data_IF_041344060539
#
_entry.id   IF_041344060539
#
_cell.length_a   1.000
_cell.length_b   1.000
_cell.length_c   1.000
_cell.angle_alpha   90.00
_cell.angle_beta   90.00
_cell.angle_gamma   90.00
#
_symmetry.space_group_name_H-M   'P 1'
#
loop_
_entity.id
_entity.type
_entity.pdbx_description
1 polymer ?
#
# COMPACT_ATOMS: atom_id res chain seq x y z
N UNK A 1 -27.16 20.13 26.74
CA UNK A 1 -27.22 19.24 28.32
C UNK A 1 -26.28 18.16 27.80
N UNK A 2 -25.08 18.48 28.26
CA UNK A 2 -23.60 17.58 27.98
C UNK A 2 -23.62 16.43 28.30
N UNK A 3 -23.02 15.28 27.86
CA UNK A 3 -21.81 14.56 28.81
C UNK A 3 -20.83 14.10 27.51
N UNK A 4 -19.40 14.07 27.76
CA UNK A 4 -18.62 14.29 26.84
C UNK A 4 -17.69 13.15 26.80
N UNK A 5 -17.01 12.50 26.35
CA UNK A 5 -15.84 11.87 25.51
C UNK A 5 -15.23 10.87 26.57
N UNK A 6 -14.75 10.23 26.29
CA UNK A 6 -13.12 9.57 25.89
C UNK A 6 -13.07 8.08 25.10
N UNK A 7 -11.69 8.22 24.69
CA UNK A 7 -11.38 7.31 23.64
C UNK A 7 -10.70 6.13 24.11
N UNK A 8 -10.65 5.05 22.91
CA UNK A 8 -9.81 4.00 22.85
C UNK A 8 -8.59 3.53 23.57
N UNK A 9 -9.11 2.49 24.36
CA UNK A 9 -7.66 1.39 25.03
C UNK A 9 -7.88 0.00 25.19
N UNK A 10 -8.49 -0.75 23.99
CA UNK A 10 -7.97 -2.10 24.58
C UNK A 10 -7.66 -3.31 23.84
N UNK A 11 -6.81 -3.54 23.08
CA UNK A 11 -6.07 -4.91 22.66
C UNK A 11 -4.64 -4.74 22.71
N UNK A 12 -3.55 -4.74 23.68
CA UNK A 12 -2.22 -4.59 23.43
C UNK A 12 -1.62 -4.54 24.38
N UNK A 13 -1.48 -5.43 25.76
CA UNK A 13 -0.61 -5.86 26.77
C UNK A 13 -1.11 -7.09 26.77
N UNK A 14 -0.51 -8.09 27.41
CA UNK A 14 -0.24 -9.10 27.58
C UNK A 14 1.22 -9.50 27.05
N UNK A 15 2.08 -9.40 27.97
CA UNK A 15 3.44 -10.18 28.03
C UNK A 15 4.17 -9.18 29.14
N UNK A 16 4.94 -9.28 29.71
CA UNK A 16 6.44 -9.38 29.99
C UNK A 16 6.09 -7.75 31.39
N UNK A 17 7.48 -8.26 31.98
CA UNK A 17 7.57 -9.66 33.26
C UNK A 17 7.61 -8.85 35.02
N UNK A 18 7.46 -9.93 35.99
CA UNK A 18 7.96 -9.94 36.61
C UNK A 18 6.65 -10.10 38.05
N UNK A 19 6.77 -11.06 38.72
CA UNK A 19 8.22 -12.06 39.59
C UNK A 19 7.85 -12.85 40.13
N UNK A 20 8.62 -14.37 40.22
CA UNK A 20 7.77 -15.23 41.63
C UNK A 20 8.34 -16.75 41.12
N UNK A 21 9.79 -17.18 41.87
CA UNK A 21 10.14 -18.72 41.49
C UNK A 21 9.18 -19.49 42.51
N UNK A 22 9.12 -20.56 42.10
CA UNK A 22 9.57 -21.33 42.40
C UNK A 22 9.91 -23.32 41.85
N UNK A 23 11.47 -23.38 42.01
CA UNK A 23 11.68 -24.86 41.93
C UNK A 23 11.99 -25.66 40.87
N UNK A 24 13.23 -26.43 40.58
CA UNK A 24 12.68 -27.00 39.10
C UNK A 24 12.56 -28.41 39.33
N UNK A 25 11.87 -28.95 38.34
CA UNK A 25 11.66 -30.26 37.92
C UNK A 25 12.70 -30.68 36.34
N UNK A 26 13.48 -31.76 36.45
CA UNK A 26 14.32 -31.76 34.88
C UNK A 26 13.63 -32.11 33.98
N UNK A 27 13.47 -31.32 32.90
CA UNK A 27 13.84 -31.76 31.61
C UNK A 27 14.37 -32.92 30.59
N UNK A 28 13.95 -33.78 29.82
CA UNK A 28 15.11 -34.39 29.19
C UNK A 28 14.99 -34.22 27.90
N UNK A 29 16.53 -34.16 27.59
CA UNK A 29 17.20 -33.74 26.50
C UNK A 29 16.90 -34.18 25.08
N UNK A 30 16.48 -33.87 24.24
CA UNK A 30 16.54 -34.02 22.83
C UNK A 30 17.52 -32.92 21.75
N UNK A 31 18.51 -33.07 21.18
CA UNK A 31 18.91 -33.31 19.95
C UNK A 31 18.46 -32.24 19.25
N UNK A 32 19.73 -30.90 19.38
CA UNK A 32 20.18 -30.08 18.35
C UNK A 32 19.91 -31.12 16.84
N UNK A 33 19.77 -30.26 15.73
CA UNK A 33 20.24 -30.80 14.39
C UNK A 33 21.64 -29.58 13.89
N UNK A 34 22.60 -30.72 13.10
CA UNK A 34 23.86 -30.27 12.51
C UNK A 34 23.53 -30.14 11.20
N UNK A 35 23.76 -28.91 10.12
CA UNK A 35 24.49 -29.33 8.70
C UNK A 35 25.60 -30.01 8.89
N UNK A 36 26.12 -30.91 8.25
CA UNK A 36 27.19 -31.08 7.57
C UNK A 36 27.61 -30.45 6.77
N UNK A 37 28.83 -29.87 6.72
CA UNK A 37 29.70 -29.34 5.91
C UNK A 37 31.11 -30.25 5.30
N UNK A 38 30.57 -30.98 3.76
CA UNK A 38 32.09 -32.12 3.56
C UNK A 38 33.52 -31.02 3.25
N UNK A 39 34.16 -31.59 3.78
CA UNK A 39 35.47 -30.73 3.37
C UNK A 39 35.90 -31.55 1.97
N UNK A 40 36.94 -31.28 1.01
CA UNK A 40 37.80 -32.08 0.41
C UNK A 40 38.82 -30.95 0.21
N UNK A 41 39.72 -31.00 0.74
CA UNK A 41 41.33 -31.26 0.34
C UNK A 41 42.39 -30.47 -0.22
N UNK A 42 42.78 -29.67 0.37
CA UNK A 42 44.57 -29.10 0.45
C UNK A 42 45.23 -29.45 -0.84
N UNK A 43 45.87 -28.51 -1.67
CA UNK A 43 47.83 -28.52 -1.60
C UNK A 43 47.80 -27.35 -1.37
N UNK A 44 49.05 -27.53 -0.61
CA UNK A 44 50.09 -26.29 -0.35
C UNK A 44 51.30 -25.82 -1.13
N UNK A 45 51.74 -24.73 -1.60
CA UNK A 45 52.88 -24.14 -1.77
C UNK A 45 53.13 -22.64 -1.17
N UNK A 46 53.81 -22.56 -0.74
CA UNK A 46 54.99 -21.57 0.16
C UNK A 46 55.43 -20.26 -0.79
N UNK A 47 55.64 -19.36 -0.20
CA UNK A 47 56.58 -18.05 -0.54
C UNK A 47 55.95 -17.14 -0.05
N UNK A 48 57.04 -16.24 1.09
CA UNK A 48 57.16 -15.13 1.75
C UNK A 48 57.52 -14.48 0.54
N UNK A 49 57.34 -12.60 1.19
CA UNK A 49 58.08 -11.69 1.60
C UNK A 49 56.96 -10.63 1.58
N UNK A 50 56.86 -9.67 2.50
CA UNK A 50 56.90 -8.53 2.13
C UNK A 50 58.16 -7.62 2.42
N UNK A 51 58.84 -6.57 2.17
CA UNK A 51 57.87 -5.26 2.17
C UNK A 51 59.02 -4.23 1.15
N UNK A 52 57.67 -3.11 0.84
CA UNK A 52 58.18 -2.20 -0.35
C UNK A 52 57.22 -0.89 -0.42
N UNK A 53 57.47 0.20 0.28
CA UNK A 53 56.74 1.33 0.17
C UNK A 53 56.85 1.69 -1.27
N UNK A 54 56.26 2.65 -1.57
CA UNK A 54 55.95 3.60 -2.47
C UNK A 54 54.63 4.63 -2.54
N UNK A 55 55.60 6.00 -2.06
CA UNK A 55 54.71 7.02 -2.32
C UNK A 55 54.25 7.38 -3.39
N UNK A 56 52.72 8.12 -3.57
CA UNK A 56 52.81 9.05 -4.33
C UNK A 56 51.35 9.99 -4.10
N UNK A 57 51.31 11.25 -3.49
CA UNK A 57 49.82 12.17 -2.87
C UNK A 57 49.46 11.97 -4.44
N UNK A 58 48.06 12.36 -4.07
CA UNK A 58 46.92 13.07 -5.04
C UNK A 58 46.15 13.98 -3.88
N UNK A 59 45.73 15.59 -4.61
CA UNK A 59 45.20 16.72 -3.81
C UNK A 59 43.94 15.78 -3.17
N UNK A 60 43.12 16.01 -2.10
CA UNK A 60 42.14 16.88 -2.05
C UNK A 60 41.97 18.08 -2.33
N UNK A 61 40.86 18.39 -3.13
CA UNK A 61 40.75 19.61 -3.66
C UNK A 61 39.98 20.26 -2.71
N UNK A 62 40.40 21.14 -2.06
CA UNK A 62 38.79 21.98 -1.20
C UNK A 62 38.22 23.21 -2.01
N UNK A 63 37.12 23.06 -2.19
CA UNK A 63 36.42 23.84 -2.64
C UNK A 63 35.83 25.00 -1.24
N UNK A 64 36.90 26.09 -0.83
CA UNK A 64 36.55 27.20 -0.30
C UNK A 64 35.83 28.06 -1.34
N UNK A 65 34.34 28.24 -1.09
CA UNK A 65 33.70 29.63 -1.96
C UNK A 65 33.35 30.40 -1.11
N UNK A 66 34.11 31.56 -0.73
CA UNK A 66 34.32 33.00 -0.33
C UNK A 66 33.30 33.21 0.52
N UNK A 67 33.29 33.70 1.64
CA UNK A 67 32.13 34.73 2.46
C UNK A 67 31.58 36.31 1.46
N UNK A 68 30.83 36.66 1.00
CA UNK A 68 30.42 37.75 1.01
C UNK A 68 29.15 38.08 1.76
N UNK A 69 29.15 38.71 2.92
CA UNK A 69 27.89 38.96 3.68
C UNK A 69 27.58 39.96 2.86
N UNK A 70 26.26 39.56 2.30
CA UNK A 70 24.93 40.67 2.69
C UNK A 70 24.20 41.03 4.02
N UNK A 71 24.23 41.82 4.69
CA UNK A 71 23.51 41.68 5.71
C UNK A 71 21.80 41.97 5.48
N UNK A 72 21.08 40.76 5.05
CA UNK A 72 19.10 40.99 5.32
C UNK A 72 19.18 41.09 6.74
N UNK A 73 18.27 42.43 6.62
CA UNK A 73 17.35 41.91 8.23
C UNK A 73 16.74 41.11 8.73
N UNK A 74 16.50 41.27 9.72
CA UNK A 74 15.36 39.94 10.59
C UNK A 74 14.25 39.82 10.05
N UNK A 75 14.22 38.73 9.25
CA UNK A 75 12.80 38.75 9.44
C UNK A 75 11.98 37.21 9.95
N UNK A 76 10.68 37.38 10.92
CA UNK A 76 10.67 36.56 11.94
C UNK A 76 9.89 35.20 10.94
N UNK A 77 10.83 33.90 10.88
CA UNK A 77 10.52 33.23 10.19
C UNK A 77 9.60 32.32 10.81
N UNK A 78 8.14 32.61 10.54
CA UNK A 78 7.45 31.55 10.46
C UNK A 78 7.40 30.35 9.24
N UNK A 79 8.21 29.61 9.51
CA UNK A 79 8.76 28.61 8.25
C UNK A 79 7.34 28.10 7.41
N UNK A 80 7.02 28.59 6.35
CA UNK A 80 6.15 28.63 5.54
C UNK A 80 5.67 27.08 5.32
N UNK A 81 4.09 26.77 5.79
CA UNK A 81 4.17 25.41 5.09
C UNK A 81 3.86 25.45 3.48
N UNK A 82 4.24 23.83 3.31
CA UNK A 82 3.86 23.42 1.70
C UNK A 82 3.02 23.60 1.46
N UNK A 83 2.77 24.24 -0.09
CA UNK A 83 1.35 24.48 -0.57
C UNK A 83 1.35 22.90 -1.39
N UNK A 84 0.02 22.97 -2.44
CA UNK A 84 0.35 22.55 -3.34
C UNK A 84 1.13 22.42 -4.83
N UNK A 85 1.06 23.56 -5.25
CA UNK A 85 1.55 24.18 -5.65
C UNK A 85 3.52 23.89 -5.50
N UNK A 86 4.13 23.90 -4.43
CA UNK A 86 4.95 23.54 -4.24
C UNK A 86 5.45 21.86 -4.33
N UNK A 87 4.61 21.12 -4.13
CA UNK A 87 4.46 19.50 -4.23
C UNK A 87 4.43 19.54 -5.42
N UNK A 88 3.83 19.90 -6.80
CA UNK A 88 3.48 20.37 -8.50
C UNK A 88 4.89 20.87 -8.94
N UNK A 89 5.41 21.84 -8.01
CA UNK A 89 6.84 22.02 -8.72
C UNK A 89 7.98 20.99 -8.25
N UNK A 90 8.09 20.60 -7.01
CA UNK A 90 8.89 19.33 -6.78
C UNK A 90 8.92 18.39 -8.24
N UNK A 91 7.86 17.85 -8.22
CA UNK A 91 7.56 16.51 -9.20
C UNK A 91 8.04 17.16 -10.54
N UNK A 92 7.54 18.26 -11.35
CA UNK A 92 7.61 19.30 -12.09
C UNK A 92 8.90 19.20 -12.45
N UNK A 93 9.79 19.36 -11.56
CA UNK A 93 11.71 19.86 -11.94
C UNK A 93 11.79 18.46 -11.82
N UNK A 94 11.16 17.35 -11.68
CA UNK A 94 12.14 16.14 -11.17
C UNK A 94 12.78 16.29 -9.83
N UNK A 95 12.91 17.15 -8.51
CA UNK A 95 13.16 16.77 -7.41
C UNK A 95 12.54 16.18 -6.84
N UNK A 96 11.88 15.29 -6.99
CA UNK A 96 11.20 13.99 -6.52
C UNK A 96 10.96 13.01 -7.84
N UNK A 97 11.21 11.64 -7.34
CA UNK A 97 11.74 10.63 -8.61
C UNK A 97 10.97 9.24 -8.66
N UNK A 98 10.78 9.12 -7.03
CA UNK A 98 10.91 7.91 -6.48
C UNK A 98 9.77 7.99 -5.64
N UNK A 99 8.42 8.15 -6.51
CA UNK A 99 7.21 8.57 -5.86
C UNK A 99 6.62 7.29 -5.29
N UNK A 100 6.20 7.10 -3.76
CA UNK A 100 5.60 5.89 -3.63
C UNK A 100 4.01 6.63 -3.41
N UNK A 101 2.99 6.02 -3.72
CA UNK A 101 1.86 6.20 -3.35
C UNK A 101 0.94 4.95 -2.58
N UNK A 102 0.33 5.39 -2.10
CA UNK A 102 -0.54 5.01 -1.05
C UNK A 102 -2.20 5.25 -1.50
N UNK A 103 -3.20 4.12 -1.56
CA UNK A 103 -4.76 4.13 -2.05
C UNK A 103 -5.03 3.20 -1.25
N UNK A 104 -6.73 4.03 -1.27
CA UNK A 104 -7.70 2.72 -0.80
C UNK A 104 -9.03 3.09 -1.04
N UNK A 105 -10.27 2.70 -0.95
CA UNK A 105 -11.64 2.46 -1.76
C UNK A 105 -11.88 3.95 -1.86
N UNK A 106 -11.53 5.14 -1.31
CA UNK A 106 -11.97 6.63 -1.99
C UNK A 106 -11.61 7.27 -3.39
N UNK A 107 -10.53 6.03 -3.96
CA UNK A 107 -10.34 6.49 -5.30
C UNK A 107 -10.93 5.57 -6.17
N UNK A 108 -11.92 4.46 -6.11
CA UNK A 108 -12.82 3.66 -6.58
C UNK A 108 -14.19 4.49 -6.54
N UNK A 109 -14.66 5.23 -5.55
CA UNK A 109 -15.74 5.52 -5.40
C UNK A 109 -16.28 6.15 -6.69
N UNK A 110 -15.53 7.47 -7.50
CA UNK A 110 -16.29 7.52 -8.62
C UNK A 110 -16.20 6.94 -9.83
N UNK A 111 -15.90 5.35 -9.68
CA UNK A 111 -16.15 4.46 -10.40
C UNK A 111 -17.04 3.67 -10.40
N UNK A 112 -17.98 3.92 -9.20
CA UNK A 112 -19.18 3.09 -8.74
C UNK A 112 -19.20 2.37 -7.85
N UNK A 113 -18.08 1.87 -7.36
CA UNK A 113 -17.50 1.36 -6.35
C UNK A 113 -17.49 2.04 -5.42
N UNK A 114 -18.85 1.50 -3.93
CA UNK A 114 -19.07 2.25 -2.80
C UNK A 114 -17.19 1.66 -1.99
N UNK A 115 -17.01 2.85 -0.72
CA UNK A 115 -15.86 2.36 0.06
C UNK A 115 -16.97 1.64 0.78
N UNK A 116 -15.82 1.28 1.90
CA UNK A 116 -17.03 0.97 3.08
C UNK A 116 -16.94 1.20 4.11
N UNK A 117 -16.80 2.39 4.51
CA UNK A 117 -17.05 3.43 5.68
C UNK A 117 -17.71 4.49 5.65
N UNK A 118 -18.40 5.13 4.57
CA UNK A 118 -18.85 6.38 4.18
C UNK A 118 -20.27 5.66 5.03
N UNK A 119 -20.95 6.82 5.95
CA UNK A 119 -22.33 6.90 6.13
C UNK A 119 -23.34 6.75 4.74
N UNK A 120 -24.15 5.76 4.88
CA UNK A 120 -25.48 5.67 4.28
C UNK A 120 -24.96 5.08 2.85
N UNK A 121 -23.76 5.37 2.56
CA UNK A 121 -23.21 4.85 0.89
C UNK A 121 -22.30 3.79 1.39
N UNK A 122 -21.53 3.62 1.99
CA UNK A 122 -20.42 2.26 1.81
C UNK A 122 -21.35 1.71 2.44
N UNK A 123 -19.98 0.54 2.28
CA UNK A 123 -20.47 -0.89 1.63
C UNK A 123 -21.07 -1.57 3.03
N UNK A 124 -20.37 -1.39 4.92
CA UNK A 124 -20.94 -1.52 5.66
C UNK A 124 -22.14 -1.55 6.17
N UNK A 125 -22.44 -0.03 5.91
CA UNK A 125 -24.12 0.56 6.11
C UNK A 125 -24.93 -0.18 4.91
N UNK A 126 -24.88 -1.27 3.72
CA UNK A 126 -25.78 -1.86 2.96
C UNK A 126 -25.65 -3.25 3.48
N UNK A 127 -24.91 -3.59 4.43
CA UNK A 127 -24.54 -5.25 4.76
C UNK A 127 -26.06 -6.16 5.54
N UNK A 128 -26.73 -5.15 5.79
CA UNK A 128 -27.95 -5.97 6.69
C UNK A 128 -28.54 -6.72 6.09
N UNK A 129 -28.80 -6.89 4.49
CA UNK A 129 -29.25 -7.85 3.73
C UNK A 129 -28.59 -8.87 3.25
N UNK A 130 -27.55 -9.78 4.06
CA UNK A 130 -26.72 -10.01 4.24
C UNK A 130 -26.85 -11.40 5.50
N UNK A 131 -27.78 -11.09 6.44
CA UNK A 131 -27.91 -11.31 7.76
C UNK A 131 -26.43 -12.16 8.37
N UNK A 132 -25.56 -11.01 8.55
CA UNK A 132 -23.96 -10.87 9.12
C UNK A 132 -24.33 -10.59 10.46
N UNK A 133 -23.22 -10.78 11.93
CA UNK A 133 -23.41 -10.56 12.89
C UNK A 133 -23.35 -8.74 12.97
N UNK A 134 -22.48 -8.39 12.42
CA UNK A 134 -21.20 -7.40 11.85
C UNK A 134 -20.66 -6.75 10.72
N UNK A 135 -20.30 -5.94 10.19
CA UNK A 135 -20.03 -5.64 8.89
C UNK A 135 -19.03 -6.37 8.44
N UNK A 136 -17.94 -6.22 9.59
CA UNK A 136 -16.51 -6.41 9.07
C UNK A 136 -16.86 -8.23 9.32
N UNK A 137 -17.52 -8.97 9.85
CA UNK A 137 -17.54 -10.43 9.87
C UNK A 137 -17.30 -11.24 8.28
N UNK A 138 -18.20 -10.46 7.05
CA UNK A 138 -18.20 -10.95 5.47
C UNK A 138 -16.49 -10.96 5.45
N UNK A 139 -15.58 -10.47 6.07
CA UNK A 139 -14.43 -10.09 5.98
C UNK A 139 -13.61 -10.74 6.89
N UNK A 140 -14.35 -11.73 7.69
CA UNK A 140 -13.73 -12.97 8.59
C UNK A 140 -13.27 -14.06 8.11
N UNK A 141 -11.80 -14.69 8.42
CA UNK A 141 -11.71 -15.95 8.10
C UNK A 141 -12.66 -16.61 8.85
N UNK A 142 -12.70 -16.64 10.12
CA UNK A 142 -13.50 -17.57 10.66
C UNK A 142 -15.12 -17.89 10.31
N UNK A 143 -15.21 -16.29 10.12
CA UNK A 143 -17.06 -16.32 9.74
C UNK A 143 -16.78 -17.07 8.35
N UNK A 144 -16.23 -16.95 7.56
CA UNK A 144 -16.14 -17.51 6.54
C UNK A 144 -16.11 -18.67 6.34
N UNK A 145 -15.34 -19.42 6.83
CA UNK A 145 -15.61 -20.70 7.21
C UNK A 145 -16.81 -21.62 7.51
N UNK A 146 -17.40 -20.70 8.40
CA UNK A 146 -18.66 -21.37 8.64
C UNK A 146 -19.83 -20.71 7.67
N UNK A 147 -19.72 -19.94 7.16
CA UNK A 147 -20.85 -19.14 6.02
C UNK A 147 -19.70 -18.69 5.76
N UNK A 148 -19.82 -18.81 3.72
CA UNK A 148 -18.96 -18.44 2.79
C UNK A 148 -20.04 -17.80 1.87
N UNK A 149 -21.06 -17.65 1.89
CA UNK A 149 -22.33 -16.87 0.80
C UNK A 149 -22.24 -15.85 0.97
N UNK A 150 -22.46 -14.82 2.08
CA UNK A 150 -22.59 -13.51 1.79
C UNK A 150 -20.82 -12.93 0.76
N UNK A 151 -20.04 -13.43 1.45
CA UNK A 151 -18.50 -12.92 0.61
C UNK A 151 -19.19 -13.23 -1.21
N UNK A 152 -19.53 -14.20 -1.29
CA UNK A 152 -19.43 -14.96 -2.89
C UNK A 152 -20.44 -14.12 -3.65
N UNK A 153 -21.76 -13.66 -2.71
CA UNK A 153 -22.38 -12.60 -3.27
C UNK A 153 -22.05 -11.30 -3.35
N UNK A 154 -21.04 -10.87 -2.69
CA UNK A 154 -20.62 -9.47 -2.56
C UNK A 154 -19.53 -10.10 -3.77
N UNK A 155 -19.06 -10.40 -3.76
CA UNK A 155 -17.74 -10.82 -5.02
C UNK A 155 -18.47 -10.79 -6.66
N UNK A 156 -19.48 -11.62 -6.66
CA UNK A 156 -20.62 -11.28 -7.92
C UNK A 156 -20.70 -9.76 -8.08
N UNK A 157 -21.06 -9.09 -7.00
CA UNK A 157 -21.29 -7.80 -7.50
C UNK A 157 -20.29 -6.62 -7.76
N UNK A 158 -18.92 -7.43 -7.03
CA UNK A 158 -17.50 -6.84 -7.76
C UNK A 158 -16.52 -7.08 -8.95
N UNK A 159 -17.29 -7.90 -9.49
CA UNK A 159 -17.21 -8.73 -10.70
C UNK A 159 -16.57 -7.62 -11.61
N UNK A 160 -14.88 -8.33 -11.64
CA UNK A 160 -14.11 -7.35 -12.89
C UNK A 160 -15.27 -7.30 -14.49
N UNK A 161 -15.13 -5.66 -14.81
CA UNK A 161 -15.78 -5.56 -16.06
C UNK A 161 -16.96 -4.72 -16.01
N UNK A 162 -17.42 -4.62 -14.38
CA UNK A 162 -18.40 -3.70 -14.00
C UNK A 162 -18.16 -2.36 -14.01
N UNK A 163 -16.75 -2.46 -13.76
CA UNK A 163 -16.12 -0.83 -13.01
C UNK A 163 -15.04 -0.83 -14.01
N UNK A 164 -15.25 0.70 -14.35
CA UNK A 164 -13.80 1.45 -15.09
C UNK A 164 -13.01 1.92 -14.41
N UNK A 165 -11.45 2.29 -14.75
CA UNK A 165 -11.20 2.95 -13.83
C UNK A 165 -11.10 4.87 -14.28
N UNK A 166 -11.43 5.31 -13.16
CA UNK A 166 -11.48 7.19 -13.16
C UNK A 166 -9.85 7.93 -13.48
N UNK A 167 -10.00 9.19 -13.30
CA UNK A 167 -9.28 9.75 -13.44
C UNK A 167 -8.20 9.76 -12.81
N UNK A 168 -8.46 9.26 -11.21
CA UNK A 168 -7.62 9.40 -10.21
C UNK A 168 -6.59 8.12 -10.83
N UNK A 169 -7.27 6.98 -11.27
CA UNK A 169 -5.96 5.93 -11.35
C UNK A 169 -5.78 6.07 -12.77
N UNK A 170 -5.98 6.83 -13.57
CA UNK A 170 -4.84 7.00 -15.38
C UNK A 170 -3.99 8.56 -14.62
N UNK A 171 -3.93 8.95 -13.39
CA UNK A 171 -2.99 9.88 -12.98
C UNK A 171 -1.93 9.05 -12.51
N UNK A 172 -2.42 7.92 -11.85
CA UNK A 172 -1.06 7.34 -11.06
C UNK A 172 -0.41 6.01 -12.47
N UNK A 173 -1.31 5.74 -13.61
CA UNK A 173 -0.72 5.50 -14.98
C UNK A 173 0.03 6.90 -15.37
N UNK A 174 -0.37 7.64 -15.37
CA UNK A 174 0.40 8.62 -16.03
C UNK A 174 1.86 9.20 -14.99
N UNK A 175 1.75 9.03 -13.86
CA UNK A 175 2.94 9.09 -12.76
C UNK A 175 3.85 8.03 -13.05
N UNK A 176 3.39 6.51 -13.47
CA UNK A 176 4.28 5.69 -13.96
C UNK A 176 5.06 6.10 -15.36
N UNK A 177 4.27 6.34 -16.43
CA UNK A 177 4.73 6.53 -18.11
C UNK A 177 5.52 8.07 -18.23
N UNK A 178 5.46 8.05 -17.13
CA UNK A 178 6.57 9.73 -16.79
C UNK A 178 7.80 9.15 -15.58
N UNK A 179 8.11 8.05 -15.39
CA UNK A 179 9.23 7.30 -14.68
C UNK A 179 9.33 7.68 -13.31
N UNK A 180 8.29 8.62 -12.40
CA UNK A 180 8.56 9.14 -11.33
C UNK A 180 7.89 7.89 -10.46
N UNK A 181 6.70 6.82 -10.70
CA UNK A 181 6.33 6.32 -9.45
C UNK A 181 7.06 4.83 -9.09
N UNK A 182 7.94 4.97 -7.59
CA UNK A 182 8.48 3.86 -7.50
C UNK A 182 7.59 2.85 -7.27
N UNK A 183 6.15 2.71 -6.31
CA UNK A 183 5.17 2.01 -6.18
C UNK A 183 3.86 2.19 -5.59
N UNK A 184 2.78 1.51 -6.68
CA UNK A 184 1.77 2.31 -5.55
C UNK A 184 1.62 0.68 -4.63
N UNK A 185 0.87 1.45 -3.48
CA UNK A 185 0.08 0.79 -2.55
C UNK A 185 -1.15 0.61 -2.67
N UNK A 186 -2.27 -0.55 -2.42
CA UNK A 186 -3.35 -0.21 -2.62
C UNK A 186 -4.02 -1.17 -1.41
N UNK A 187 -5.08 -0.78 -1.34
CA UNK A 187 -6.02 -1.33 0.12
C UNK A 187 -6.88 -2.13 -0.72
N UNK A 188 -7.05 -2.10 -1.78
CA UNK A 188 -8.54 -2.21 -2.99
C UNK A 188 -7.75 -3.30 -2.96
N UNK A 189 -9.39 -3.99 -3.72
CA UNK A 189 -9.64 -5.50 -3.82
C UNK A 189 -9.93 -5.77 -5.60
N UNK A 190 -10.79 -4.23 -5.97
CA UNK A 190 -11.22 -4.12 -7.42
C UNK A 190 -10.54 -4.38 -8.31
N UNK A 191 -8.76 -4.20 -8.40
CA UNK A 191 -8.00 -4.37 -9.17
C UNK A 191 -8.47 -3.30 -10.47
N UNK A 192 -8.85 -2.13 -10.33
CA UNK A 192 -8.97 -0.79 -11.32
C UNK A 192 -7.09 -0.27 -11.05
N UNK A 193 -6.57 -0.48 -10.63
CA UNK A 193 -5.24 -0.02 -11.09
C UNK A 193 -4.59 -1.07 -11.95
N UNK A 194 -4.27 -2.56 -12.09
CA UNK A 194 -3.96 -3.37 -13.23
C UNK A 194 -4.92 -3.01 -14.78
N UNK A 195 -6.31 -2.59 -14.60
CA UNK A 195 -6.95 -2.00 -15.63
C UNK A 195 -6.67 -1.11 -15.83
N UNK A 196 -5.93 0.32 -15.45
CA UNK A 196 -5.56 1.51 -15.96
C UNK A 196 -4.18 1.09 -16.35
N UNK A 197 -3.44 0.04 -16.56
CA UNK A 197 -2.26 -0.31 -16.95
C UNK A 197 -1.05 -0.22 -15.99
N UNK A 198 -1.34 -0.05 -14.40
CA UNK A 198 -0.24 -0.74 -13.52
C UNK A 198 0.28 -1.70 -13.87
N UNK A 199 1.89 -1.95 -14.36
CA UNK A 199 2.67 -3.08 -14.07
C UNK A 199 2.66 -3.67 -12.60
N UNK A 200 2.20 -5.05 -13.19
CA UNK A 200 2.51 -5.81 -11.72
C UNK A 200 3.84 -5.81 -11.19
N UNK A 201 4.83 -5.24 -11.37
CA UNK A 201 6.26 -5.02 -11.14
C UNK A 201 6.74 -3.77 -10.01
N UNK A 202 5.58 -2.55 -10.69
CA UNK A 202 4.84 -1.53 -9.49
C UNK A 202 3.61 -1.48 -8.73
N UNK A 203 3.13 -2.61 -8.90
CA UNK A 203 1.96 -2.83 -7.49
C UNK A 203 2.36 -3.53 -6.55
N UNK A 204 1.62 -2.97 -5.58
CA UNK A 204 1.73 -4.61 -4.10
C UNK A 204 0.02 -3.73 -3.83
N UNK A 205 -1.08 -5.25 -4.00
CA UNK A 205 -1.94 -5.23 -3.31
C UNK A 205 -2.56 -5.43 -2.16
N UNK A 206 -2.08 -4.42 -1.16
CA UNK A 206 -1.79 -5.06 0.04
C UNK A 206 -2.89 -6.36 0.90
N UNK A 207 -3.89 -5.70 0.13
CA UNK A 207 -5.27 -6.49 0.89
C UNK A 207 -5.68 -7.86 0.13
N UNK A 208 -4.28 -8.12 -1.32
CA UNK A 208 -4.58 -9.32 -2.21
C UNK A 208 -5.89 -8.78 -3.03
N UNK A 209 -6.00 -9.86 -4.04
CA UNK A 209 -6.56 -9.94 -5.45
C UNK A 209 -7.65 -10.52 -5.47
N UNK A 210 -8.07 -10.60 -6.25
CA UNK A 210 -9.41 -11.65 -7.42
C UNK A 210 -8.81 -12.06 -8.80
N UNK A 211 -7.19 -11.58 -8.72
CA UNK A 211 -6.73 -12.18 -9.92
C UNK A 211 -6.39 -13.67 -9.69
N UNK A 212 -6.22 -14.11 -8.49
CA UNK A 212 -6.11 -15.50 -8.48
C UNK A 212 -6.83 -15.97 -7.30
N UNK A 213 -7.24 -17.44 -7.03
CA UNK A 213 -7.48 -18.40 -5.79
C UNK A 213 -6.90 -19.33 -5.03
N UNK A 214 -6.98 -19.33 -4.05
CA UNK A 214 -6.24 -20.47 -3.52
C UNK A 214 -7.46 -21.31 -2.92
N UNK A 215 -7.28 -23.16 -2.92
CA UNK A 215 -8.12 -23.75 -1.97
C UNK A 215 -7.75 -23.61 -0.97
N UNK A 216 -8.55 -23.44 0.31
CA UNK A 216 -8.48 -23.30 1.74
C UNK A 216 -7.73 -25.14 2.64
N UNK A 217 -8.31 -25.56 1.47
CA UNK A 217 -7.28 -27.30 1.78
C UNK A 217 -6.19 -27.59 1.56
N UNK A 218 -5.97 -27.62 0.35
CA UNK A 218 -4.64 -28.59 -0.32
C UNK A 218 -3.86 -27.17 -0.64
N UNK A 219 -4.56 -25.99 -0.62
CA UNK A 219 -3.32 -24.59 -0.79
C UNK A 219 -2.56 -24.94 -2.24
N UNK A 220 -3.80 -25.52 -3.63
CA UNK A 220 -3.36 -25.60 -4.80
C UNK A 220 -4.21 -24.43 -5.12
N UNK A 221 -3.01 -23.19 -6.11
CA UNK A 221 -4.00 -22.04 -6.57
C UNK A 221 -4.30 -21.92 -8.27
N UNK A 222 -5.47 -21.30 -8.53
CA UNK A 222 -5.71 -21.58 -9.56
C UNK A 222 -5.97 -19.95 -10.14
N UNK A 223 -6.27 -19.55 -11.28
CA UNK A 223 -6.34 -18.24 -11.74
C UNK A 223 -7.85 -17.67 -11.29
N UNK A 224 -8.02 -16.72 -11.10
CA UNK A 224 -9.03 -15.91 -10.88
C UNK A 224 -10.57 -16.07 -11.76
N UNK A 225 -9.95 -16.28 -13.19
CA UNK A 225 -10.91 -17.13 -13.70
C UNK A 225 -11.63 -18.17 -13.73
N UNK A 226 -10.90 -19.07 -13.34
CA UNK A 226 -11.32 -20.46 -13.28
C UNK A 226 -12.41 -20.29 -11.87
N UNK A 227 -12.11 -19.34 -10.69
CA UNK A 227 -13.59 -19.42 -9.81
C UNK A 227 -14.45 -18.72 -9.98
N UNK A 228 -14.66 -17.29 -10.88
CA UNK A 228 -15.62 -17.07 -11.60
C UNK A 228 -17.02 -17.69 -11.75
N UNK A 229 -16.91 -18.89 -12.74
CA UNK A 229 -17.50 -19.74 -13.11
C UNK A 229 -18.83 -19.82 -12.28
N UNK A 230 -18.36 -20.55 -10.95
CA UNK A 230 -19.03 -20.79 -9.85
C UNK A 230 -19.77 -19.53 -9.10
N UNK A 231 -18.96 -18.29 -9.09
CA UNK A 231 -19.41 -17.07 -8.16
C UNK A 231 -20.60 -16.97 -9.11
N UNK A 232 -20.79 -16.65 -10.48
CA UNK A 232 -21.81 -15.95 -11.50
C UNK A 232 -23.20 -16.77 -11.47
N UNK A 233 -22.88 -18.40 -11.26
CA UNK A 233 -23.54 -19.18 -11.07
C UNK A 233 -24.33 -19.62 -9.81
N UNK A 234 -24.02 -18.64 -8.58
CA UNK A 234 -24.72 -18.47 -7.17
C UNK A 234 -24.08 -19.60 -6.69
N UNK A 235 -22.75 -20.24 -7.34
CA UNK A 235 -22.10 -21.14 -6.25
C UNK A 235 -20.92 -21.13 -5.34
N UNK A 236 -20.82 -22.01 -4.70
CA UNK A 236 -19.38 -21.86 -3.88
C UNK A 236 -18.60 -22.45 -4.62
N UNK A 237 -17.02 -21.88 -4.86
CA UNK A 237 -16.07 -22.42 -5.66
C UNK A 237 -15.43 -23.86 -4.57
N UNK A 238 -15.20 -24.78 -5.64
CA UNK A 238 -14.63 -26.05 -4.87
C UNK A 238 -13.77 -26.69 -5.59
N UNK A 239 -12.41 -26.87 -4.93
CA UNK A 239 -11.34 -27.42 -5.64
C UNK A 239 -11.81 -29.13 -6.33
N UNK A 240 -10.89 -29.00 -7.55
CA UNK A 240 -11.45 -29.74 -7.78
C UNK A 240 -10.52 -31.22 -7.54
N UNK A 241 -10.01 -31.26 -6.73
CA UNK A 241 -8.87 -31.99 -6.27
C UNK A 241 -9.59 -33.03 -5.11
N UNK A 242 -9.69 -32.00 -3.75
CA UNK A 242 -10.09 -32.10 -2.23
C UNK A 242 -11.34 -31.40 -1.60
N UNK A 243 -11.99 -31.02 -2.74
CA UNK A 243 -13.73 -30.29 -2.77
C UNK A 243 -13.25 -29.09 -1.72
N UNK A 244 -12.82 -29.26 -0.74
CA UNK A 244 -12.55 -27.51 0.11
C UNK A 244 -12.36 -26.39 -0.78
N UNK A 245 -13.24 -25.51 -0.25
CA UNK A 245 -13.54 -24.07 -0.95
C UNK A 245 -12.85 -23.63 -1.20
N UNK A 246 -12.16 -23.07 -2.61
CA UNK A 246 -11.66 -21.99 -3.26
C UNK A 246 -12.07 -20.52 -2.53
N UNK A 247 -11.01 -19.80 -2.27
CA UNK A 247 -11.02 -18.53 -1.80
C UNK A 247 -10.25 -17.28 -2.65
N UNK A 248 -10.63 -16.40 -2.95
CA UNK A 248 -9.87 -15.43 -3.56
C UNK A 248 -8.86 -15.12 -2.74
N UNK A 249 -7.38 -14.69 -3.39
CA UNK A 249 -6.31 -14.41 -2.76
C UNK A 249 -6.34 -13.12 -1.80
N UNK A 250 -7.78 -12.65 -1.86
CA UNK A 250 -7.87 -11.62 -0.95
C UNK A 250 -7.80 -11.43 0.57
N UNK A 251 -7.36 -10.67 1.28
CA UNK A 251 -6.45 -10.75 2.79
C UNK A 251 -7.72 -10.79 3.19
N UNK A 252 -8.42 -11.91 4.02
CA UNK A 252 -8.93 -11.52 5.20
C UNK A 252 -8.62 -10.67 6.38
N UNK A 253 -9.63 -10.69 7.51
CA UNK A 253 -9.16 -10.06 9.14
C UNK A 253 -8.33 -11.74 9.51
N UNK A 254 -7.34 -11.76 10.37
CA UNK A 254 -6.64 -12.87 10.69
C UNK A 254 -5.71 -13.23 9.74
N UNK A 255 -5.62 -13.18 8.65
CA UNK A 255 -4.54 -13.52 7.61
C UNK A 255 -3.33 -12.51 7.62
N UNK A 256 -2.15 -13.12 7.06
CA UNK A 256 -0.86 -12.43 6.56
C UNK A 256 -1.48 -11.68 5.86
N UNK A 257 -0.20 -10.41 5.44
CA UNK A 257 -0.60 -9.80 4.01
C UNK A 257 0.37 -10.22 3.45
N UNK A 258 0.49 -10.56 1.67
CA UNK A 258 0.83 -10.60 0.59
C UNK A 258 2.53 -10.60 0.99
N UNK A 259 3.07 -11.60 0.47
CA UNK A 259 4.54 -11.15 0.50
C UNK A 259 5.30 -9.96 0.17
N UNK A 260 4.66 -10.02 -1.55
CA UNK A 260 4.82 -8.96 -1.70
C UNK A 260 5.30 -7.37 -1.16
N UNK A 261 3.82 -7.30 0.31
CA UNK A 261 4.09 -6.24 0.99
C UNK A 261 5.27 -5.82 1.68
N UNK A 262 6.12 -6.45 1.61
CA UNK A 262 7.27 -6.57 2.38
C UNK A 262 8.40 -5.72 1.83
N UNK A 263 7.96 -5.44 0.32
CA UNK A 263 8.44 -4.50 -0.17
C UNK A 263 8.66 -2.91 0.07
N UNK A 264 7.90 -2.81 0.98
CA UNK A 264 7.66 -1.35 1.94
C UNK A 264 9.04 -0.77 2.56
N UNK A 265 9.46 -2.34 3.09
CA UNK A 265 11.27 -2.00 3.87
C UNK A 265 11.96 -1.46 2.85
N UNK A 266 11.54 -1.54 1.61
CA UNK A 266 13.09 -0.83 0.67
C UNK A 266 12.48 0.52 0.09
N UNK A 267 11.49 0.46 -0.33
CA UNK A 267 10.50 1.03 -0.87
C UNK A 267 9.85 2.88 -0.02
N UNK A 268 9.67 2.83 1.34
CA UNK A 268 9.53 3.52 1.93
C UNK A 268 10.68 4.50 2.23
N UNK A 269 11.85 4.19 2.92
CA UNK A 269 13.14 4.60 3.19
C UNK A 269 13.92 5.35 1.70
N UNK A 270 13.09 5.05 0.56
CA UNK A 270 13.78 5.11 -0.52
C UNK A 270 13.08 6.36 -1.43
N UNK A 271 11.81 6.52 -0.83
CA UNK A 271 11.07 7.40 -1.21
C UNK A 271 10.87 8.87 -1.17
N UNK A 272 11.32 9.84 -1.98
CA UNK A 272 11.34 11.02 -1.98
C UNK A 272 10.22 11.62 -2.00
N UNK A 273 8.51 11.13 -2.12
CA UNK A 273 7.54 12.01 -1.87
C UNK A 273 6.53 10.62 -1.82
N UNK A 274 6.16 11.17 -1.10
CA UNK A 274 4.76 10.28 -0.45
C UNK A 274 2.92 11.07 -0.75
N UNK A 275 2.36 9.98 -1.69
CA UNK A 275 1.29 10.10 -1.94
C UNK A 275 0.18 9.57 -1.55
N UNK A 276 -1.06 9.97 -1.07
CA UNK A 276 -1.62 9.30 -0.26
C UNK A 276 -3.20 9.67 -0.35
N UNK A 277 -3.91 9.06 -1.28
CA UNK A 277 -5.38 9.06 -1.72
C UNK A 277 -6.36 8.27 -1.35
N UNK A 278 -7.39 8.78 -1.02
CA UNK A 278 -8.71 8.06 -1.10
C UNK A 278 -8.84 6.89 0.36
N UNK A 279 -8.30 7.37 1.54
CA UNK A 279 -7.96 6.07 2.45
C UNK A 279 -8.35 6.61 3.79
N UNK A 280 -8.84 6.15 4.93
CA UNK A 280 -9.16 6.83 5.92
C UNK A 280 -7.64 6.73 6.96
N UNK A 281 -6.49 5.70 6.54
CA UNK A 281 -5.84 5.22 7.27
C UNK A 281 -6.13 4.96 8.78
N UNK A 282 -7.54 3.86 8.89
CA UNK A 282 -7.70 3.10 9.99
C UNK A 282 -6.84 1.68 10.08
N UNK A 283 -6.41 0.55 9.05
CA UNK A 283 -6.35 -0.46 8.77
C UNK A 283 -4.97 -0.95 9.07
N UNK A 284 -4.93 -1.02 10.15
CA UNK A 284 -3.14 -1.81 9.87
C UNK A 284 -2.97 -2.98 9.65
N UNK A 285 -1.29 -3.34 9.18
CA UNK A 285 -0.17 -2.37 9.15
C UNK A 285 -0.28 -1.36 8.19
N UNK A 286 -1.24 -1.32 7.36
CA UNK A 286 -1.49 -0.09 5.96
C UNK A 286 -0.99 1.28 6.79
N UNK A 287 -1.84 1.75 7.73
CA UNK A 287 -1.70 3.06 8.36
C UNK A 287 -0.82 3.89 8.60
N UNK A 288 0.29 2.73 9.18
CA UNK A 288 1.10 3.07 9.90
C UNK A 288 2.71 3.38 8.48
N UNK A 289 2.34 2.90 7.53
CA UNK A 289 3.50 2.92 6.29
C UNK A 289 2.72 4.56 6.03
N UNK A 290 1.96 5.29 6.29
CA UNK A 290 2.18 6.72 6.14
C UNK A 290 3.13 7.60 7.30
N UNK A 291 3.90 7.45 7.77
CA UNK A 291 4.86 7.55 8.96
C UNK A 291 6.12 6.65 8.54
N UNK A 292 6.34 6.16 7.54
CA UNK A 292 7.60 4.83 7.28
C UNK A 292 8.23 5.75 6.43
N UNK A 293 8.22 6.85 5.50
CA UNK A 293 9.33 7.63 4.66
C UNK A 293 9.59 8.51 6.17
N UNK A 294 11.41 9.02 5.31
CA UNK A 294 11.86 10.25 6.07
C UNK A 294 10.96 11.07 6.42
N UNK A 295 11.66 11.57 7.42
CA UNK A 295 11.18 12.49 7.94
C UNK A 295 11.22 14.43 7.02
N UNK A 296 11.89 14.33 6.43
CA UNK A 296 12.10 15.16 5.21
C UNK A 296 10.96 15.31 4.39
N UNK A 297 10.87 13.65 4.37
CA UNK A 297 9.77 13.53 2.78
C UNK A 297 9.01 14.29 3.03
N UNK A 298 8.27 15.02 1.92
CA UNK A 298 6.34 15.54 1.92
C UNK A 298 5.79 14.62 1.61
N UNK A 299 4.57 14.72 2.59
CA UNK A 299 3.21 13.96 2.42
C UNK A 299 2.40 14.71 1.88
N UNK A 300 1.42 14.58 0.63
CA UNK A 300 0.47 14.64 0.24
C UNK A 300 -0.84 13.72 0.60
N UNK A 301 -1.48 14.66 1.23
CA UNK A 301 -2.71 13.96 1.19
C UNK A 301 -4.03 14.31 0.42
N UNK A 302 -4.53 13.32 -0.39
CA UNK A 302 -6.05 13.89 -1.28
C UNK A 302 -6.94 12.40 -0.68
N UNK A 303 -7.87 13.67 -0.13
CA UNK A 303 -8.86 13.06 0.62
C UNK A 303 -10.14 13.57 0.85
N UNK A 304 -11.18 13.41 0.87
CA UNK A 304 -12.57 14.22 1.73
C UNK A 304 -12.10 14.39 2.96
N UNK A 305 -11.49 13.36 3.95
CA UNK A 305 -11.49 14.25 5.24
C UNK A 305 -10.15 14.24 5.78
N UNK A 306 -9.81 14.88 6.51
CA UNK A 306 -8.13 14.87 7.40
C UNK A 306 -8.26 13.84 8.11
N UNK A 307 -7.35 12.92 7.90
CA UNK A 307 -7.10 11.46 8.66
C UNK A 307 -5.86 11.47 9.12
N UNK A 308 -5.93 9.88 9.59
CA UNK A 308 -4.22 9.20 9.53
C UNK A 308 -3.74 10.09 10.81
N UNK A 309 -2.29 9.78 10.86
CA UNK A 309 -1.46 10.30 11.37
C UNK A 309 -1.29 12.18 11.18
N UNK A 310 -2.09 12.26 9.99
CA UNK A 310 -1.98 13.73 9.36
C UNK A 310 -2.83 15.01 10.17
N UNK A 311 -3.94 14.01 10.94
CA UNK A 311 -4.55 14.85 12.09
C UNK A 311 -3.87 14.76 13.64
N UNK A 312 -3.37 13.64 14.34
CA UNK A 312 -2.71 13.68 15.56
C UNK A 312 -1.17 13.37 15.46
N UNK A 313 -0.42 13.77 14.33
CA UNK A 313 0.84 13.67 14.14
C UNK A 313 1.47 14.25 12.33
N UNK A 314 0.86 15.52 12.69
CA UNK A 314 1.49 16.24 11.25
C UNK A 314 2.54 16.70 11.10
N UNK A 315 3.14 16.54 9.68
CA UNK A 315 4.66 16.74 9.91
C UNK A 315 4.94 18.21 9.13
N UNK A 316 6.02 19.20 9.28
CA UNK A 316 5.72 20.17 8.23
C UNK A 316 5.82 20.22 7.14
N UNK A 317 6.06 18.93 6.54
CA UNK A 317 6.11 19.15 5.03
C UNK A 317 4.71 18.11 4.81
N UNK A 318 3.66 18.51 5.55
CA UNK A 318 2.15 17.35 5.15
C UNK A 318 1.78 18.48 4.59
N UNK A 319 0.90 18.23 3.30
CA UNK A 319 -0.01 18.97 2.63
C UNK A 319 -1.07 18.20 2.87
N UNK A 320 -2.73 19.24 2.91
CA UNK A 320 -3.93 17.97 2.98
C UNK A 320 -4.59 18.59 2.11
N UNK A 321 -4.93 18.19 0.87
CA UNK A 321 -6.17 18.85 0.02
C UNK A 321 -7.33 17.94 0.21
N UNK A 322 -7.86 18.64 0.99
CA UNK A 322 -9.48 18.06 1.43
C UNK A 322 -10.35 17.80 0.46
N UNK A 323 -11.19 17.64 -0.04
CA UNK A 323 -12.62 17.55 -0.85
C UNK A 323 -12.62 16.28 -1.90
N UNK A 324 -13.44 16.34 -3.02
CA UNK A 324 -13.55 15.00 -3.87
C UNK A 324 -12.02 15.04 -4.59
N UNK A 325 -12.09 13.49 -4.68
CA UNK A 325 -10.48 13.38 -4.78
C UNK A 325 -10.17 13.60 -6.51
N UNK A 326 -11.30 13.47 -7.54
CA UNK A 326 -11.39 13.57 -8.79
C UNK A 326 -10.82 14.95 -9.29
N UNK A 327 -11.52 15.99 -8.45
CA UNK A 327 -11.32 17.55 -8.50
C UNK A 327 -9.68 17.94 -8.32
N UNK A 328 -9.01 17.17 -6.71
CA UNK A 328 -8.09 17.44 -6.28
C UNK A 328 -7.23 17.30 -6.85
N UNK A 329 -7.00 15.89 -7.78
CA UNK A 329 -6.38 15.22 -8.96
C UNK A 329 -5.83 16.33 -9.96
N UNK A 330 -7.21 16.37 -10.77
CA UNK A 330 -7.51 17.16 -11.65
C UNK A 330 -6.45 18.68 -11.49
N UNK A 331 -7.34 19.26 -10.18
CA UNK A 331 -6.06 20.51 -9.43
C UNK A 331 -4.60 20.48 -9.60
N UNK A 332 -4.15 18.78 -9.25
CA UNK A 332 -2.40 18.48 -9.22
C UNK A 332 -2.06 18.53 -10.44
N UNK A 333 -2.85 17.83 -11.41
CA UNK A 333 -2.60 17.73 -13.07
C UNK A 333 -2.31 19.51 -13.81
N UNK A 334 -3.54 20.01 -13.36
CA UNK A 334 -3.41 21.44 -13.99
C UNK A 334 -2.27 21.87 -13.81
N UNK A 335 -1.48 21.93 -12.36
CA UNK A 335 -0.29 22.63 -11.75
C UNK A 335 0.66 21.88 -12.48
N UNK A 336 0.61 20.68 -12.63
CA UNK A 336 1.94 19.63 -13.34
C UNK A 336 2.04 20.16 -14.70
N UNK A 337 1.01 20.66 -15.05
CA UNK A 337 1.03 21.19 -16.97
C UNK A 337 0.54 19.82 -17.61
N UNK A 338 0.19 18.88 -17.16
CA UNK A 338 -0.40 17.54 -17.58
C UNK A 338 -1.45 17.56 -17.90
N UNK A 339 -2.28 18.25 -17.82
CA UNK A 339 -3.81 17.97 -18.52
C UNK A 339 -4.58 17.38 -19.98
N UNK A 340 -3.76 18.08 -20.97
CA UNK A 340 -3.71 17.47 -22.20
C UNK A 340 -3.15 15.90 -22.36
N UNK A 341 -2.33 15.60 -21.96
CA UNK A 341 -1.56 14.37 -21.39
C UNK A 341 -2.56 13.23 -20.74
N UNK A 342 -3.13 14.13 -20.04
CA UNK A 342 -4.32 13.11 -18.78
C UNK A 342 -5.40 12.82 -19.56
N UNK A 343 -6.36 13.67 -20.65
CA UNK A 343 -7.26 13.85 -21.13
C UNK A 343 -6.98 13.06 -22.41
N UNK A 344 -6.22 12.98 -22.94
CA UNK A 344 -5.35 12.04 -24.67
C UNK A 344 -5.68 10.83 -23.54
N UNK A 345 -4.63 10.22 -22.33
CA UNK A 345 -4.68 9.12 -22.03
C UNK A 345 -6.00 8.57 -22.03
N UNK A 346 -6.94 9.39 -20.83
CA UNK A 346 -8.33 8.76 -20.41
C UNK A 346 -9.24 8.60 -21.91
N UNK A 347 -9.38 9.33 -22.70
CA UNK A 347 -10.02 9.15 -24.10
C UNK A 347 -9.46 7.74 -25.04
N UNK A 348 -8.18 7.71 -24.56
CA UNK A 348 -7.40 6.56 -25.52
C UNK A 348 -7.93 5.16 -24.56
N UNK A 349 -8.55 5.26 -23.20
CA UNK A 349 -8.20 3.77 -22.25
C UNK A 349 -9.01 3.62 -22.37
N UNK A 350 -10.49 4.46 -22.45
CA UNK A 350 -11.86 4.27 -21.99
C UNK A 350 -12.30 3.58 -23.86
N UNK A 351 -11.86 4.57 -24.89
CA UNK A 351 -12.18 4.07 -25.75
C UNK A 351 -11.84 2.72 -26.18
N UNK A 352 -10.74 2.22 -25.70
CA UNK A 352 -10.02 0.75 -25.40
C UNK A 352 -11.42 -0.38 -25.27
N UNK A 353 -11.78 -0.16 -24.11
CA UNK A 353 -12.90 -0.48 -23.06
C UNK A 353 -13.96 -1.04 -24.03
N UNK A 354 -14.50 0.23 -24.25
CA UNK A 354 -15.55 0.26 -25.47
C UNK A 354 -15.81 -0.61 -26.47
N UNK A 355 -14.44 -0.75 -27.01
CA UNK A 355 -14.22 -1.71 -28.28
C UNK A 355 -14.36 -3.20 -28.03
N UNK A 356 -14.08 -3.67 -26.42
CA UNK A 356 -13.97 -4.38 -26.15
C UNK A 356 -15.41 -5.29 -25.69
N UNK A 357 -16.24 -4.32 -25.34
CA UNK A 357 -17.97 -4.85 -25.44
C UNK A 357 -18.41 -5.03 -26.26
N UNK A 358 -18.04 -4.96 -27.23
CA UNK A 358 -18.40 -5.18 -28.42
C UNK A 358 -17.81 -6.67 -29.85
#
# INVERSE_FOLDING_TARGET
MALWGRPWLASLRLWGPGGGRPGPARAPQSRAWRPVCAGADSVCARGLREPGSITSGRRAISLSVGASGIFGSGGNSEKEKLSLQDIAELIRVRACQKVVVMVGAGISTPSGIPDFRSPGSGLYSNLQQYNIPYPEAIFELEFFFHNPKPFFTLAKELYPGNYRPNATHYFLRLLHDKGLLLRLYTQNIDGLERVSGIPTAKLVEAHGTFASATCTVCRRSCPGEDFWADVMADRVPCCPVCTGIVKPDIVFFGEPLPQRFLLHVVDFPMADLLLILGTSLEVEPFASLSEAVGSSVPRLLINRDLVGPFTWRPRRRDVALLGDVIHSVERLVELLGWTEEMQDLVQRETGKLDGRDR
#
